data_IF_407334634718
#
_entry.id   IF_407334634718
#
_cell.length_a   1.000
_cell.length_b   1.000
_cell.length_c   1.000
_cell.angle_alpha   90.00
_cell.angle_beta   90.00
_cell.angle_gamma   90.00
#
_symmetry.space_group_name_H-M   'P 1'
#
loop_
_entity.id
_entity.type
_entity.pdbx_description
1 polymer ?
#
# COMPACT_ATOMS: atom_id res chain seq x y z
N UNK A 1 15.39 -44.45 -63.76
CA UNK A 1 16.31 -44.21 -62.33
C UNK A 1 16.60 -43.16 -62.36
N UNK A 2 15.84 -42.35 -61.58
CA UNK A 2 16.37 -41.36 -60.92
C UNK A 2 15.80 -41.06 -59.59
N UNK A 3 16.19 -41.03 -58.24
CA UNK A 3 15.49 -41.09 -56.71
C UNK A 3 15.94 -39.16 -56.79
N UNK A 4 14.69 -38.74 -56.89
CA UNK A 4 14.26 -37.37 -56.33
C UNK A 4 13.77 -37.51 -54.58
N UNK A 5 15.40 -36.96 -54.21
CA UNK A 5 15.41 -36.66 -52.68
C UNK A 5 14.57 -35.25 -52.41
N UNK A 6 13.42 -35.23 -51.59
CA UNK A 6 12.82 -33.94 -51.40
C UNK A 6 13.34 -34.17 -49.72
N UNK A 7 14.10 -33.15 -50.06
CA UNK A 7 14.17 -32.24 -48.56
C UNK A 7 13.22 -31.62 -48.07
N UNK A 8 12.27 -32.08 -47.01
CA UNK A 8 11.45 -31.01 -46.51
C UNK A 8 12.42 -30.50 -45.21
N UNK A 9 12.37 -29.47 -45.40
CA UNK A 9 12.69 -27.89 -44.18
C UNK A 9 11.84 -28.06 -43.46
N UNK A 10 11.92 -28.23 -42.30
CA UNK A 10 10.81 -28.22 -41.14
C UNK A 10 11.53 -27.10 -40.17
N UNK A 11 11.07 -25.67 -40.83
CA UNK A 11 11.51 -24.34 -40.42
C UNK A 11 10.48 -24.50 -39.12
N UNK A 12 11.55 -24.68 -37.73
CA UNK A 12 11.05 -24.19 -36.59
C UNK A 12 10.98 -22.78 -36.10
N UNK A 13 9.65 -22.46 -36.36
CA UNK A 13 9.09 -21.03 -35.71
C UNK A 13 9.50 -21.14 -33.96
N UNK A 14 10.55 -20.71 -33.71
CA UNK A 14 10.61 -20.20 -32.08
C UNK A 14 9.90 -18.82 -31.80
N UNK A 15 8.85 -19.41 -31.40
CA UNK A 15 7.44 -17.78 -31.08
C UNK A 15 8.16 -17.57 -29.90
N UNK A 16 9.03 -16.91 -29.71
CA UNK A 16 9.46 -16.27 -28.31
C UNK A 16 8.36 -15.20 -27.60
N UNK A 17 7.63 -15.60 -26.67
CA UNK A 17 6.94 -15.30 -25.94
C UNK A 17 8.16 -14.33 -25.20
N UNK A 18 8.07 -13.03 -25.35
CA UNK A 18 8.77 -12.15 -24.01
C UNK A 18 7.62 -11.83 -23.38
N UNK A 19 7.49 -12.53 -22.50
CA UNK A 19 6.67 -12.19 -21.09
C UNK A 19 8.30 -10.84 -20.31
N UNK A 20 7.60 -9.91 -20.84
CA UNK A 20 7.85 -8.97 -19.81
C UNK A 20 7.22 -8.87 -18.85
N UNK A 21 7.28 -9.79 -17.88
CA UNK A 21 7.29 -9.82 -16.37
C UNK A 21 8.14 -8.81 -15.79
N UNK A 22 7.01 -7.76 -15.42
CA UNK A 22 7.20 -6.43 -14.23
C UNK A 22 7.49 -7.64 -13.08
N UNK A 23 8.85 -7.62 -12.74
CA UNK A 23 8.87 -8.20 -11.45
C UNK A 23 9.05 -6.98 -10.96
N UNK A 24 7.88 -6.39 -10.22
CA UNK A 24 7.64 -5.88 -9.13
C UNK A 24 8.60 -6.48 -7.96
N UNK A 25 9.20 -6.22 -7.44
CA UNK A 25 10.06 -6.91 -6.21
C UNK A 25 8.74 -7.28 -5.32
N UNK A 26 8.56 -8.13 -4.76
CA UNK A 26 7.15 -8.23 -3.20
C UNK A 26 7.72 -7.29 -2.64
N UNK A 27 6.78 -6.07 -2.27
CA UNK A 27 6.69 -5.23 -1.59
C UNK A 27 6.78 -5.66 -0.23
N UNK A 28 7.32 -5.23 0.77
CA UNK A 28 7.57 -6.05 2.00
C UNK A 28 6.39 -5.51 2.89
N UNK A 29 5.64 -4.76 2.83
CA UNK A 29 4.69 -4.16 3.31
C UNK A 29 2.91 -4.87 3.13
N UNK A 30 3.01 -4.67 4.49
CA UNK A 30 1.40 -5.61 4.77
C UNK A 30 0.16 -5.57 3.92
N UNK A 31 0.01 -4.27 3.74
CA UNK A 31 -1.01 -3.87 2.92
C UNK A 31 -0.91 -2.77 1.86
N UNK A 32 -1.84 -2.67 0.95
CA UNK A 32 -1.36 -1.31 -0.07
C UNK A 32 -2.24 0.00 0.32
N UNK A 33 -1.77 1.28 0.53
CA UNK A 33 -2.52 2.14 0.53
C UNK A 33 -4.07 2.11 -0.37
N UNK A 34 -5.21 2.52 -0.24
CA UNK A 34 -6.11 3.00 -0.90
C UNK A 34 -6.52 4.34 -1.15
N UNK A 35 -6.10 4.70 -2.52
CA UNK A 35 -6.88 5.82 -3.58
C UNK A 35 -8.32 5.95 -3.22
N UNK A 36 -8.70 6.25 -2.54
CA UNK A 36 -10.49 6.47 -2.80
C UNK A 36 -11.23 7.53 -1.97
N UNK A 37 -11.50 8.26 -2.46
CA UNK A 37 -12.05 9.61 -2.04
C UNK A 37 -13.39 9.19 -1.55
N UNK A 38 -14.19 8.37 -2.04
CA UNK A 38 -15.48 8.04 -1.55
C UNK A 38 -15.45 7.59 0.20
N UNK A 39 -14.48 6.35 -0.20
CA UNK A 39 -14.05 6.03 1.06
C UNK A 39 -13.46 6.75 2.45
N UNK A 40 -12.54 7.80 2.01
CA UNK A 40 -12.37 8.41 2.36
C UNK A 40 -12.97 9.75 3.10
N UNK A 41 -14.09 10.44 2.35
CA UNK A 41 -14.86 10.97 2.66
C UNK A 41 -16.03 9.90 4.04
N UNK A 42 -16.26 9.01 4.32
CA UNK A 42 -17.33 8.24 4.94
C UNK A 42 -16.48 7.36 5.92
N UNK A 43 -15.19 7.48 5.91
CA UNK A 43 -14.39 6.77 6.81
C UNK A 43 -14.70 7.25 8.37
N UNK A 44 -14.62 6.35 8.88
CA UNK A 44 -15.49 5.91 10.85
C UNK A 44 -14.12 4.96 11.09
N UNK A 45 -13.71 5.27 12.33
CA UNK A 45 -12.73 4.29 13.39
C UNK A 45 -13.05 4.61 14.68
N UNK A 46 -13.16 3.39 15.23
CA UNK A 46 -12.80 2.83 16.49
C UNK A 46 -11.81 3.42 16.78
N UNK A 47 -11.80 3.64 18.09
CA UNK A 47 -10.83 4.05 19.55
C UNK A 47 -9.41 3.05 19.01
N UNK A 48 -8.35 4.13 18.85
CA UNK A 48 -7.33 3.17 18.99
C UNK A 48 -6.14 4.23 19.46
N UNK A 49 -5.11 3.99 19.96
CA UNK A 49 -4.17 4.88 20.08
C UNK A 49 -2.51 5.05 19.47
N UNK A 50 -2.28 5.65 18.76
CA UNK A 50 -1.04 5.82 17.63
C UNK A 50 0.33 5.53 19.02
N UNK A 51 1.24 4.89 18.94
CA UNK A 51 2.53 4.73 19.29
C UNK A 51 3.56 5.45 18.75
N UNK A 52 3.63 4.75 17.31
CA UNK A 52 4.52 5.54 16.89
C UNK A 52 4.36 5.65 15.12
N UNK A 53 4.94 6.41 14.34
CA UNK A 53 4.85 6.29 12.83
C UNK A 53 6.06 6.44 12.19
N UNK A 54 6.44 5.48 11.39
CA UNK A 54 7.67 5.96 10.15
C UNK A 54 7.36 5.08 8.58
N UNK A 55 8.44 6.00 7.78
CA UNK A 55 8.44 5.38 6.98
C UNK A 55 9.87 4.53 6.92
N UNK A 56 10.22 3.58 5.94
CA UNK A 56 11.03 3.01 5.44
C UNK A 56 10.73 2.81 3.96
N UNK A 57 11.71 2.62 2.94
CA UNK A 57 11.70 2.88 1.79
C UNK A 57 10.07 3.29 1.00
N UNK A 58 9.51 2.29 0.62
CA UNK A 58 8.31 2.78 0.10
C UNK A 58 7.28 2.07 1.29
N UNK A 59 7.00 1.50 2.50
CA UNK A 59 6.47 0.68 4.02
C UNK A 59 6.68 1.83 4.52
N UNK A 60 4.97 2.36 4.89
CA UNK A 60 4.73 3.40 6.24
C UNK A 60 4.08 2.66 7.04
N UNK A 61 4.60 2.65 8.34
CA UNK A 61 4.77 1.48 9.54
C UNK A 61 3.91 1.97 10.56
N UNK A 62 2.95 1.96 11.13
CA UNK A 62 1.91 2.39 12.02
C UNK A 62 2.01 1.04 13.04
N UNK A 63 2.91 1.71 14.32
CA UNK A 63 2.61 0.97 15.47
C UNK A 63 1.59 1.63 16.44
N UNK A 64 0.38 0.66 17.17
CA UNK A 64 -0.69 1.38 17.29
C UNK A 64 -1.71 0.27 18.31
N UNK A 65 -1.97 1.06 19.66
CA UNK A 65 -2.95 -0.17 20.66
C UNK A 65 -4.16 0.51 20.62
N UNK A 66 -5.07 -0.79 21.06
CA UNK A 66 -6.81 -0.63 21.29
C UNK A 66 -7.03 -1.94 22.33
N UNK A 67 -8.58 -1.51 22.79
CA UNK A 67 -8.59 -3.04 23.76
C UNK A 67 -9.35 -3.99 22.61
N UNK A 68 -8.93 -5.12 23.23
CA UNK A 68 -9.75 -6.40 22.34
C UNK A 68 -8.73 -7.85 23.01
N UNK A 69 -9.32 -8.77 22.54
CA UNK A 69 -9.01 -10.26 22.79
C UNK A 69 -7.80 -10.64 22.48
N UNK A 70 -7.25 -10.59 21.27
CA UNK A 70 -5.81 -10.97 20.68
C UNK A 70 -5.69 -9.88 19.66
N UNK A 71 -6.76 -9.03 18.69
CA UNK A 71 -6.34 -8.19 17.77
C UNK A 71 -6.49 -8.91 16.24
N UNK A 72 -7.02 -10.46 16.31
CA UNK A 72 -6.72 -10.77 14.93
C UNK A 72 -7.99 -10.91 14.00
N UNK A 73 -8.91 -10.29 14.69
CA UNK A 73 -10.24 -9.33 14.06
C UNK A 73 -10.02 -7.97 13.62
N UNK A 74 -8.62 -7.42 13.89
CA UNK A 74 -8.95 -6.14 13.75
C UNK A 74 -8.21 -5.69 12.24
N UNK A 75 -9.33 -4.65 11.68
CA UNK A 75 -9.23 -4.35 10.39
C UNK A 75 -8.14 -3.25 10.46
N UNK A 76 -7.53 -2.43 9.92
CA UNK A 76 -6.48 -1.43 9.44
C UNK A 76 -6.77 -0.77 8.56
N UNK A 77 -6.87 0.03 7.58
CA UNK A 77 -7.13 0.89 6.46
C UNK A 77 -6.26 2.16 6.71
N UNK A 78 -5.45 2.47 5.16
CA UNK A 78 -4.63 3.71 5.25
C UNK A 78 -5.51 4.30 4.03
N UNK A 79 -6.37 5.22 4.39
CA UNK A 79 -7.03 5.97 2.75
C UNK A 79 -6.91 7.03 2.40
N UNK A 80 -6.61 7.92 1.21
CA UNK A 80 -5.59 8.47 0.67
C UNK A 80 -7.11 9.38 0.01
N UNK A 81 -7.05 10.68 0.00
CA UNK A 81 -8.15 10.97 -0.32
C UNK A 81 -8.71 11.14 -1.70
N UNK A 82 -7.49 11.44 -2.74
CA UNK A 82 -7.11 11.21 -4.16
C UNK A 82 -6.75 12.28 -4.39
N UNK A 83 -6.86 13.81 -3.72
CA UNK A 83 -5.90 15.08 -3.84
C UNK A 83 -5.06 15.42 -3.91
N UNK A 84 -4.14 15.95 -3.99
CA UNK A 84 -3.04 16.64 -3.77
C UNK A 84 -3.00 17.90 -3.77
N UNK A 85 -2.73 18.59 -2.47
CA UNK A 85 -2.39 19.91 -2.32
C UNK A 85 -1.01 20.44 -3.12
N UNK A 86 -1.17 21.45 -4.13
CA UNK A 86 0.32 22.34 -4.62
C UNK A 86 0.63 22.84 -3.57
N UNK A 87 1.83 22.66 -2.89
CA UNK A 87 2.26 23.47 -1.52
C UNK A 87 3.77 23.28 -1.88
N UNK A 88 4.81 23.56 -1.21
CA UNK A 88 6.28 23.04 -1.32
C UNK A 88 6.37 22.46 0.20
N UNK A 89 6.87 21.47 0.51
CA UNK A 89 6.62 19.79 -0.31
C UNK A 89 4.51 20.10 -0.67
N UNK A 90 4.56 19.17 -2.00
CA UNK A 90 3.06 19.13 -2.12
C UNK A 90 2.52 18.17 -0.70
N UNK A 91 1.12 17.98 -0.84
CA UNK A 91 0.49 17.16 0.18
C UNK A 91 -0.49 16.30 -0.41
N UNK A 92 -0.50 15.57 1.11
CA UNK A 92 -2.24 14.64 0.28
C UNK A 92 -2.47 14.18 1.99
N UNK A 93 -3.76 14.27 1.62
CA UNK A 93 -4.75 14.19 3.15
C UNK A 93 -4.82 12.81 3.31
N UNK A 94 -4.91 11.46 3.84
CA UNK A 94 -5.13 10.36 4.50
C UNK A 94 -5.90 10.04 5.49
N UNK A 95 -7.16 9.30 5.88
CA UNK A 95 -7.50 8.75 6.95
C UNK A 95 -7.16 7.31 7.51
N UNK A 96 -6.88 7.67 8.59
CA UNK A 96 -6.87 5.34 9.47
C UNK A 96 -8.12 5.31 9.29
N UNK A 97 -8.75 4.22 8.98
CA UNK A 97 -10.38 3.71 9.17
C UNK A 97 -9.47 2.12 10.06
N UNK A 98 -10.16 2.23 11.55
CA UNK A 98 -10.10 1.37 12.30
C UNK A 98 -11.34 0.69 12.31
N UNK A 99 -11.07 -0.83 12.31
CA UNK A 99 -12.82 -1.49 12.81
C UNK A 99 -12.32 -2.77 13.84
N UNK A 100 -13.05 -2.80 14.97
CA UNK A 100 -12.64 -3.59 16.03
C UNK A 100 -14.00 -4.15 16.51
N UNK A 101 -14.02 -5.30 16.59
CA UNK A 101 -15.47 -6.07 16.94
C UNK A 101 -14.79 -6.97 18.19
N UNK A 102 -13.83 -6.61 18.81
CA UNK A 102 -13.44 -7.05 19.95
C UNK A 102 -13.87 -6.59 21.17
N UNK A 103 -14.57 -7.80 22.12
CA UNK A 103 -15.68 -6.79 23.33
C UNK A 103 -14.49 -7.15 24.68
N UNK A 104 -13.46 -7.86 24.45
CA UNK A 104 -12.50 -8.26 25.88
C UNK A 104 -11.35 -6.37 25.84
N UNK A 105 -11.16 -6.14 27.31
CA UNK A 105 -10.23 -5.34 27.95
C UNK A 105 -9.31 -5.67 27.87
N UNK A 106 -8.36 -6.12 27.58
CA UNK A 106 -6.86 -6.53 27.04
C UNK A 106 -6.19 -5.53 26.28
N UNK A 107 -5.68 -4.73 26.88
CA UNK A 107 -4.80 -3.86 26.04
C UNK A 107 -3.83 -4.02 25.01
N UNK A 108 -3.85 -4.01 23.87
CA UNK A 108 -2.79 -4.93 22.87
C UNK A 108 -2.18 -3.89 22.11
N UNK A 109 -0.97 -4.03 21.52
CA UNK A 109 -0.17 -3.23 20.66
C UNK A 109 -0.34 -4.29 19.14
N UNK A 110 -0.27 -3.81 18.21
CA UNK A 110 0.09 -4.09 17.05
C UNK A 110 0.58 -2.97 16.46
N UNK A 111 1.69 -3.54 15.12
CA UNK A 111 2.51 -2.92 13.55
C UNK A 111 1.78 -3.55 12.64
N UNK A 112 1.74 -2.29 11.59
CA UNK A 112 1.20 -2.77 10.50
C UNK A 112 1.52 -1.77 9.59
N UNK A 113 2.13 -2.36 8.38
CA UNK A 113 2.98 -1.75 7.48
C UNK A 113 2.17 -1.41 6.09
N UNK A 114 2.31 -0.14 5.29
CA UNK A 114 1.41 0.13 3.83
C UNK A 114 2.40 0.60 3.27
N UNK A 115 2.20 -0.28 1.83
CA UNK A 115 2.79 0.53 0.87
C UNK A 115 2.17 1.90 0.74
N UNK A 116 2.94 2.91 0.43
CA UNK A 116 2.83 4.38 0.05
C UNK A 116 3.25 4.75 -1.31
N UNK A 117 4.10 3.77 -2.13
CA UNK A 117 4.58 4.33 -3.38
C UNK A 117 3.65 4.96 -4.60
N UNK A 118 2.51 3.99 -4.61
CA UNK A 118 1.35 5.17 -5.29
C UNK A 118 0.81 6.30 -4.61
N UNK A 119 1.18 6.88 -3.64
CA UNK A 119 1.34 8.38 -3.01
C UNK A 119 2.34 9.10 -3.49
N UNK A 120 3.29 8.94 -4.28
CA UNK A 120 3.93 9.57 -4.63
C UNK A 120 3.78 10.87 -6.29
N UNK A 121 4.54 11.55 -5.99
CA UNK A 121 3.73 12.87 -7.06
C UNK A 121 5.14 13.25 -7.84
N UNK A 122 4.96 14.03 -8.56
CA UNK A 122 6.33 14.86 -9.53
C UNK A 122 7.05 15.70 -8.27
N UNK A 123 8.33 15.30 -8.52
CA UNK A 123 9.37 15.28 -7.26
C UNK A 123 10.14 14.46 -6.24
N UNK A 124 10.59 14.79 -5.31
CA UNK A 124 11.11 13.72 -4.35
C UNK A 124 10.51 13.38 -2.90
N UNK A 125 9.51 14.09 -2.69
CA UNK A 125 8.71 14.06 -1.37
C UNK A 125 7.19 14.75 -1.71
N UNK A 126 6.69 13.85 -0.52
CA UNK A 126 5.56 14.61 -0.46
C UNK A 126 4.88 14.72 1.23
N UNK A 127 4.63 15.54 1.68
CA UNK A 127 3.76 15.59 3.38
C UNK A 127 2.62 14.74 3.30
N UNK A 128 2.53 13.75 4.02
CA UNK A 128 1.21 13.17 4.07
C UNK A 128 0.71 13.15 5.49
N UNK A 129 -0.34 13.63 5.64
CA UNK A 129 -0.92 14.31 6.67
C UNK A 129 -2.04 13.03 6.59
N UNK A 130 -2.07 12.89 7.97
CA UNK A 130 -3.22 11.93 8.57
C UNK A 130 -4.18 12.01 9.40
N UNK A 131 -5.16 12.95 8.74
CA UNK A 131 -6.28 14.01 9.32
C UNK A 131 -7.08 13.47 10.67
N UNK A 132 -7.39 12.29 10.49
CA UNK A 132 -8.05 11.54 11.88
C UNK A 132 -7.48 11.25 13.41
N UNK A 133 -6.25 11.41 12.94
CA UNK A 133 -5.27 11.48 14.44
C UNK A 133 -4.30 12.77 14.44
N UNK A 134 -4.50 13.60 13.57
CA UNK A 134 -3.46 14.84 13.50
C UNK A 134 -2.40 15.06 13.41
N UNK A 135 -1.51 14.51 13.03
CA UNK A 135 -0.47 13.86 12.45
C UNK A 135 -0.02 14.10 11.28
N UNK A 136 1.38 14.01 10.78
CA UNK A 136 1.86 14.16 9.42
C UNK A 136 3.35 13.61 9.66
N UNK A 137 3.90 13.24 8.08
CA UNK A 137 5.08 11.90 7.83
C UNK A 137 5.82 12.68 6.58
N UNK A 138 6.65 13.61 6.44
CA UNK A 138 7.40 13.31 5.20
C UNK A 138 7.88 12.28 4.61
N UNK A 139 7.57 11.79 3.78
CA UNK A 139 7.56 11.02 2.80
C UNK A 139 8.50 11.11 1.82
N UNK A 140 9.68 10.57 1.39
CA UNK A 140 10.74 10.78 0.57
C UNK A 140 11.49 9.63 -0.24
N UNK A 141 11.69 9.56 -1.73
CA UNK A 141 11.89 8.42 -2.47
C UNK A 141 12.81 8.69 -3.78
#
# INVERSE_FOLDING_TARGET
MKKLLVLILIGLIFFSCSNSDNEESPKDCDFETLINSQQYANTNSDQFTINSLAIKDDCFTINFSSSGCDGNSWELKLIDSGAVAESLPPQRDLKLSFKNEEACLAYLTKEITFDISNLQVDGQQVLLNIININESILYEY
#
